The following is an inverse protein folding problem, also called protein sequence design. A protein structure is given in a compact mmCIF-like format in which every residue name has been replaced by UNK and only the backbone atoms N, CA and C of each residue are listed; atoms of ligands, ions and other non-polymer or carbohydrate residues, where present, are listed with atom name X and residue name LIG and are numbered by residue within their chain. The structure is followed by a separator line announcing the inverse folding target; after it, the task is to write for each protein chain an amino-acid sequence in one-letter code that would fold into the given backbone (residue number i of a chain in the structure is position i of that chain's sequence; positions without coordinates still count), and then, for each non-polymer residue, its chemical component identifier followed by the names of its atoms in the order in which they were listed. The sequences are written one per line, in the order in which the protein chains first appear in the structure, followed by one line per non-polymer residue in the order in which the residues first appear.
data_IF_135447210797
#
_entry.id   IF_135447210797
#
_cell.length_a   1.000
_cell.length_b   1.000
_cell.length_c   1.000
_cell.angle_alpha   90.00
_cell.angle_beta   90.00
_cell.angle_gamma   90.00
#
_symmetry.space_group_name_H-M   'P 1'
#
loop_
_entity.id
_entity.type
_entity.pdbx_description
1 polymer ?
#
# COMPACT_ATOMS: atom_id res chain seq x y z
N UNK A 1 -25.23 9.86 19.67
CA UNK A 1 -24.72 9.30 18.41
C UNK A 1 -23.21 8.86 18.87
N UNK A 2 -22.52 7.63 17.83
CA UNK A 2 -21.31 7.03 18.36
C UNK A 2 -20.43 7.76 18.71
N UNK A 3 -19.33 8.63 19.42
CA UNK A 3 -18.29 9.34 19.24
C UNK A 3 -17.30 8.85 17.96
N UNK A 4 -17.27 7.63 18.18
CA UNK A 4 -16.60 6.75 16.82
C UNK A 4 -17.18 7.48 15.41
N UNK A 5 -18.42 7.44 15.42
CA UNK A 5 -19.06 8.44 14.30
C UNK A 5 -18.73 9.64 13.89
N UNK A 6 -18.78 10.30 14.72
CA UNK A 6 -17.70 11.41 14.62
C UNK A 6 -16.67 11.87 14.45
N UNK A 7 -15.66 10.91 14.73
CA UNK A 7 -14.28 11.16 14.65
C UNK A 7 -13.91 10.51 13.55
N UNK A 8 -14.89 9.50 12.74
CA UNK A 8 -15.06 8.93 11.51
C UNK A 8 -15.05 10.24 10.25
N UNK A 9 -16.51 10.75 10.72
CA UNK A 9 -16.81 11.86 9.69
C UNK A 9 -16.03 12.69 9.95
N UNK A 10 -15.25 13.35 10.74
CA UNK A 10 -14.38 14.15 11.00
C UNK A 10 -13.02 14.04 10.07
N UNK A 11 -12.61 12.87 10.47
CA UNK A 11 -11.62 12.14 9.20
C UNK A 11 -11.51 12.49 8.03
N UNK A 12 -13.01 11.80 7.56
CA UNK A 12 -13.38 12.22 5.92
C UNK A 12 -13.79 13.25 5.31
N UNK A 13 -13.94 14.35 6.29
CA UNK A 13 -14.06 15.74 5.81
C UNK A 13 -12.87 16.32 5.95
N UNK A 14 -11.91 15.91 6.13
CA UNK A 14 -10.04 16.49 6.74
C UNK A 14 -9.55 15.77 5.33
N UNK A 15 -9.48 14.75 5.21
CA UNK A 15 -9.49 13.98 3.93
C UNK A 15 -9.80 14.40 2.67
N UNK A 16 -11.16 15.70 2.33
CA UNK A 16 -11.68 16.09 1.46
C UNK A 16 -12.58 15.07 1.25
N UNK A 17 -12.77 13.58 1.05
CA UNK A 17 -13.46 12.38 1.30
C UNK A 17 -15.08 12.86 1.31
N UNK A 18 -15.58 13.60 1.81
CA UNK A 18 -17.21 14.11 1.95
C UNK A 18 -17.99 14.03 0.61
N UNK A 19 -17.33 14.04 -0.35
CA UNK A 19 -17.18 14.34 -2.10
C UNK A 19 -18.56 13.83 -2.46
N UNK A 20 -18.67 12.33 -2.22
CA UNK A 20 -18.75 11.00 -2.70
C UNK A 20 -20.98 10.69 -2.56
N UNK A 21 -21.23 11.91 -1.85
CA UNK A 21 -22.86 11.81 -1.13
C UNK A 21 -23.19 13.39 -2.07
N UNK A 22 -22.57 14.17 -2.18
CA UNK A 22 -23.35 15.66 -2.97
C UNK A 22 -24.16 15.15 -4.30
N UNK A 23 -25.14 15.15 -4.00
CA UNK A 23 -26.10 15.23 -5.65
C UNK A 23 -25.33 16.23 -6.60
N UNK A 24 -25.75 15.93 -7.59
CA UNK A 24 -25.01 16.81 -8.72
C UNK A 24 -26.00 17.92 -9.73
N UNK A 25 -25.94 18.90 -8.56
CA UNK A 25 -27.24 19.77 -8.72
C UNK A 25 -26.67 21.05 -7.52
N UNK A 26 -26.49 21.36 -6.58
CA UNK A 26 -25.99 21.86 -6.19
C UNK A 26 -24.30 23.04 -6.42
N UNK A 27 -24.18 23.78 -7.48
CA UNK A 27 -23.47 24.69 -7.96
C UNK A 27 -23.74 25.74 -7.13
N UNK A 28 -23.70 26.41 -6.04
CA UNK A 28 -23.12 27.30 -5.20
C UNK A 28 -22.21 28.05 -5.42
N UNK A 29 -21.70 28.90 -6.67
CA UNK A 29 -20.70 29.73 -6.28
C UNK A 29 -18.42 29.12 -6.08
N UNK A 30 -18.27 29.92 -7.27
CA UNK A 30 -16.93 29.67 -7.06
C UNK A 30 -16.32 30.39 -6.33
N UNK A 31 -16.50 30.59 -4.90
CA UNK A 31 -15.60 31.18 -4.00
C UNK A 31 -14.44 30.57 -3.70
N UNK A 32 -12.79 31.08 -4.50
CA UNK A 32 -11.92 30.95 -4.60
C UNK A 32 -11.24 29.57 -3.43
N UNK A 33 -11.70 28.73 -3.65
CA UNK A 33 -11.17 27.45 -2.73
C UNK A 33 -10.04 27.22 -2.17
N UNK A 34 -9.60 28.57 -0.96
CA UNK A 34 -8.31 28.10 -0.63
C UNK A 34 -7.56 26.61 -0.54
N UNK A 35 -6.60 26.94 -1.23
CA UNK A 35 -5.69 25.29 -1.45
C UNK A 35 -5.53 24.69 0.30
N UNK A 36 -6.08 23.93 0.42
CA UNK A 36 -5.74 23.20 1.82
C UNK A 36 -4.67 22.47 1.29
N UNK A 37 -3.49 22.71 2.28
CA UNK A 37 -2.53 21.93 2.00
C UNK A 37 -2.89 19.99 1.86
N UNK A 38 -2.14 19.40 1.27
CA UNK A 38 -2.86 17.78 1.39
C UNK A 38 -2.49 17.71 2.36
N UNK A 39 -3.54 16.36 3.09
CA UNK A 39 -3.57 15.89 4.50
C UNK A 39 -2.45 14.56 4.46
N UNK A 40 -1.45 14.62 4.93
CA UNK A 40 -0.65 13.24 5.08
C UNK A 40 -0.74 12.23 5.86
N UNK A 41 -1.07 11.08 6.12
CA UNK A 41 -1.17 9.93 7.22
C UNK A 41 -0.12 8.81 6.97
N UNK A 42 0.83 9.67 8.14
CA UNK A 42 2.45 8.32 7.83
C UNK A 42 2.65 7.96 9.04
N UNK A 43 3.04 6.27 8.76
CA UNK A 43 2.77 5.78 9.71
C UNK A 43 4.33 5.27 9.93
N UNK A 44 4.69 5.79 10.98
CA UNK A 44 6.21 6.18 11.67
C UNK A 44 6.63 5.60 12.50
N UNK A 45 7.28 5.21 13.57
CA UNK A 45 8.15 4.56 14.61
C UNK A 45 8.00 5.75 15.58
N UNK A 46 7.37 5.56 16.74
CA UNK A 46 7.54 6.15 18.10
C UNK A 46 8.93 6.27 18.31
N UNK A 47 9.58 8.01 18.58
CA UNK A 47 10.67 8.20 18.79
C UNK A 47 11.00 7.47 19.92
N UNK A 48 11.97 7.86 21.01
CA UNK A 48 13.02 8.01 22.36
C UNK A 48 11.81 8.07 23.39
N UNK A 49 11.95 7.88 24.75
CA UNK A 49 11.39 7.70 25.63
C UNK A 49 10.46 9.06 25.89
N UNK A 50 9.69 9.37 24.36
CA UNK A 50 8.71 10.74 25.25
C UNK A 50 7.15 10.53 25.39
N UNK A 51 7.18 10.64 27.19
CA UNK A 51 6.13 10.35 28.01
C UNK A 51 4.93 10.67 27.96
N UNK A 52 4.62 11.99 27.43
CA UNK A 52 3.43 12.99 26.96
C UNK A 52 2.48 12.91 26.14
N UNK A 53 3.23 12.07 24.83
CA UNK A 53 2.27 11.59 23.59
C UNK A 53 0.97 10.93 23.82
N UNK A 54 -0.45 11.63 23.81
CA UNK A 54 -1.50 10.92 23.89
C UNK A 54 -1.91 10.32 22.61
N UNK A 55 -2.87 9.10 22.25
CA UNK A 55 -3.61 8.97 20.89
C UNK A 55 -4.89 9.76 21.05
N UNK A 56 -5.20 10.39 19.73
CA UNK A 56 -6.43 11.24 19.52
C UNK A 56 -7.37 10.81 19.36
N UNK A 57 -7.39 9.37 19.31
CA UNK A 57 -8.74 8.50 19.33
C UNK A 57 -9.39 9.01 20.62
N UNK A 58 -10.74 9.48 20.60
CA UNK A 58 -11.50 9.50 21.81
C UNK A 58 -11.92 8.00 22.76
N UNK A 59 -11.22 8.19 24.02
CA UNK A 59 -11.48 7.11 24.78
C UNK A 59 -10.19 6.21 24.80
N UNK A 60 -9.29 6.62 23.84
CA UNK A 60 -7.95 5.82 24.00
C UNK A 60 -6.99 6.47 25.10
N UNK A 61 -6.94 5.48 25.91
CA UNK A 61 -6.20 5.65 27.71
C UNK A 61 -4.80 5.11 27.41
N UNK A 62 -4.29 4.49 26.28
CA UNK A 62 -2.70 4.59 26.07
C UNK A 62 -1.99 5.50 25.80
N UNK A 63 -0.63 5.34 26.61
CA UNK A 63 0.32 5.98 25.90
C UNK A 63 0.64 5.49 24.64
N UNK A 64 2.04 5.95 24.32
CA UNK A 64 2.81 5.48 23.17
C UNK A 64 4.17 4.96 24.04
N UNK A 65 4.81 4.13 23.50
CA UNK A 65 5.80 2.72 23.93
C UNK A 65 6.86 3.57 22.60
N UNK A 66 7.91 3.90 23.18
CA UNK A 66 9.28 3.95 22.29
C UNK A 66 9.41 2.58 21.39
N UNK A 67 9.69 2.93 19.88
CA UNK A 67 9.73 2.09 18.97
C UNK A 67 9.18 1.34 18.46
N UNK A 68 7.39 1.82 19.17
CA UNK A 68 6.16 0.90 18.07
C UNK A 68 6.08 1.74 17.12
N UNK A 69 5.47 1.29 15.95
CA UNK A 69 4.62 2.00 15.10
C UNK A 69 3.29 2.57 15.33
N UNK A 70 3.41 3.80 15.21
CA UNK A 70 2.24 4.61 15.16
C UNK A 70 1.83 5.34 14.02
N UNK A 71 0.15 6.01 13.85
CA UNK A 71 -0.10 7.03 12.71
C UNK A 71 -0.23 8.75 13.05
N UNK A 72 0.13 9.12 12.17
CA UNK A 72 0.29 10.95 12.33
C UNK A 72 -0.10 11.24 11.23
N UNK A 73 -1.25 11.77 11.26
CA UNK A 73 -2.11 12.74 10.39
C UNK A 73 -2.01 14.46 11.02
N UNK A 74 -1.39 14.75 9.80
CA UNK A 74 -0.89 16.24 9.34
C UNK A 74 -1.15 16.66 7.88
N UNK A 75 -1.83 18.47 8.32
CA UNK A 75 -2.58 19.05 9.32
C UNK A 75 -3.12 18.02 10.58
N UNK A 76 -3.44 18.09 11.80
CA UNK A 76 -3.89 18.02 12.49
C UNK A 76 -5.44 18.14 12.34
N UNK A 77 -6.37 17.12 12.46
CA UNK A 77 -8.11 17.57 12.21
C UNK A 77 -8.29 18.11 13.20
N UNK A 78 -8.26 18.13 14.50
CA UNK A 78 -8.27 19.10 15.66
C UNK A 78 -7.38 20.32 15.81
N UNK A 79 -7.84 21.31 15.14
CA UNK A 79 -6.94 22.81 15.42
C UNK A 79 -6.16 23.65 16.10
N UNK A 80 -6.68 22.58 17.59
CA UNK A 80 -6.09 22.97 18.71
C UNK A 80 -4.83 21.97 18.77
N UNK A 81 -4.37 21.09 18.19
CA UNK A 81 -3.46 20.05 18.52
C UNK A 81 -2.08 20.94 18.49
N UNK A 82 -1.47 20.53 19.41
CA UNK A 82 -0.20 21.36 20.37
C UNK A 82 1.29 21.64 18.87
N UNK A 83 1.12 20.23 18.04
CA UNK A 83 2.31 20.15 17.11
C UNK A 83 1.82 20.42 16.05
N UNK A 84 0.23 20.49 15.91
CA UNK A 84 -0.83 20.44 14.60
C UNK A 84 -0.45 19.21 13.70
N UNK A 85 -0.35 18.21 15.02
CA UNK A 85 -0.15 16.34 14.75
C UNK A 85 -1.29 15.71 15.31
N UNK A 86 -1.89 14.82 14.70
CA UNK A 86 -2.97 14.18 15.59
C UNK A 86 -2.39 12.32 15.52
N UNK A 87 -1.71 12.35 16.92
CA UNK A 87 -1.18 10.92 16.82
C UNK A 87 -1.96 9.77 17.34
N UNK A 88 -1.78 8.81 16.42
CA UNK A 88 -3.15 7.07 16.86
C UNK A 88 -2.48 6.02 16.75
N UNK A 89 -2.56 5.32 17.70
CA UNK A 89 -2.35 4.05 17.48
C UNK A 89 -2.72 3.69 16.65
N UNK A 90 -2.08 2.84 15.56
CA UNK A 90 -2.46 1.86 14.15
C UNK A 90 -3.71 1.44 14.17
N UNK A 91 -3.85 0.54 15.59
CA UNK A 91 -5.33 -0.47 15.92
C UNK A 91 -6.47 0.72 16.30
N UNK A 92 -6.20 1.95 16.91
CA UNK A 92 -6.87 3.24 17.13
C UNK A 92 -7.53 3.89 15.70
N UNK A 93 -6.63 4.14 14.97
CA UNK A 93 -6.89 4.54 13.48
C UNK A 93 -7.98 3.63 12.60
N UNK A 94 -7.61 2.51 12.84
CA UNK A 94 -8.23 1.53 12.06
C UNK A 94 -9.84 1.43 12.19
N UNK A 95 -9.90 2.04 13.90
CA UNK A 95 -11.50 2.42 13.74
C UNK A 95 -12.12 3.18 13.53
N UNK A 96 -12.01 4.47 13.22
CA UNK A 96 -12.33 5.50 12.54
C UNK A 96 -12.07 5.98 10.92
N UNK A 97 -10.69 4.90 10.73
CA UNK A 97 -10.49 4.69 8.88
C UNK A 97 -11.27 3.98 8.49
N UNK A 98 -12.43 4.36 7.59
CA UNK A 98 -13.14 3.02 6.54
C UNK A 98 -11.52 2.99 5.63
N UNK A 99 -10.83 1.38 5.98
CA UNK A 99 -9.63 1.12 5.18
C UNK A 99 -10.58 0.02 3.77
N UNK A 100 -11.51 -0.12 3.72
CA UNK A 100 -12.29 -0.32 2.42
C UNK A 100 -12.32 0.97 1.31
N UNK A 101 -12.56 1.94 1.68
CA UNK A 101 -12.62 3.32 1.10
C UNK A 101 -10.66 3.86 -0.02
N UNK A 102 -10.55 3.33 -1.16
CA UNK A 102 -9.27 3.22 -1.44
C UNK A 102 -8.74 4.91 -1.70
N UNK A 103 -9.76 5.83 -1.96
CA UNK A 103 -9.31 7.17 -1.49
C UNK A 103 -8.34 7.53 -0.47
N UNK A 104 -8.85 6.89 0.77
CA UNK A 104 -8.51 6.66 2.13
C UNK A 104 -7.37 5.87 2.48
N UNK A 105 -6.94 5.20 1.75
CA UNK A 105 -5.73 4.05 2.15
C UNK A 105 -5.32 4.41 1.36
N UNK A 106 -4.99 5.40 0.22
CA UNK A 106 -4.05 5.64 -0.55
C UNK A 106 -3.31 6.74 0.07
N UNK A 107 -3.89 7.38 0.91
CA UNK A 107 -3.34 8.25 1.87
C UNK A 107 -1.89 8.02 2.87
N UNK A 108 -2.75 6.25 3.09
CA UNK A 108 -1.54 5.72 4.22
C UNK A 108 0.16 5.64 3.19
N UNK A 109 0.97 6.26 4.16
CA UNK A 109 1.78 6.17 3.62
C UNK A 109 3.53 5.32 4.70
N UNK A 110 4.21 5.14 4.84
CA UNK A 110 5.21 4.64 6.09
C UNK A 110 6.08 5.80 5.79
N UNK A 111 6.79 6.31 6.74
CA UNK A 111 7.88 6.85 7.20
C UNK A 111 9.00 6.47 6.49
N UNK A 112 9.98 6.40 5.31
CA UNK A 112 11.07 5.40 4.75
C UNK A 112 12.28 6.27 4.65
N UNK A 113 13.15 5.51 4.20
CA UNK A 113 14.29 6.50 4.42
C UNK A 113 14.11 7.22 3.05
N UNK A 114 13.52 7.00 2.25
CA UNK A 114 13.60 7.95 1.25
C UNK A 114 12.72 9.29 1.21
N UNK A 115 11.59 8.91 2.11
CA UNK A 115 10.46 10.29 2.34
C UNK A 115 11.66 11.76 2.90
N UNK A 116 12.43 11.97 2.87
CA UNK A 116 13.35 13.19 3.18
C UNK A 116 14.56 12.72 2.67
N UNK A 117 15.03 13.33 1.40
CA UNK A 117 16.49 13.18 1.11
C UNK A 117 17.38 14.45 1.79
N UNK A 118 16.99 15.34 2.68
CA UNK A 118 18.07 15.87 3.46
C UNK A 118 18.35 15.69 4.61
N UNK A 119 17.91 14.47 5.41
CA UNK A 119 18.24 13.87 6.96
C UNK A 119 16.57 13.15 7.29
N UNK A 120 16.45 12.26 7.13
CA UNK A 120 15.07 11.74 7.86
C UNK A 120 15.79 11.97 9.24
N UNK A 121 14.40 12.47 10.38
CA UNK A 121 14.58 11.92 11.91
C UNK A 121 14.81 10.39 12.13
N UNK A 122 15.91 10.13 12.50
CA UNK A 122 16.29 8.35 11.98
C UNK A 122 15.31 7.58 13.19
N UNK A 123 14.77 8.54 14.39
CA UNK A 123 13.62 8.08 15.48
C UNK A 123 12.78 7.50 14.81
N UNK A 124 11.98 8.46 13.54
CA UNK A 124 10.63 8.18 13.35
C UNK A 124 10.77 7.38 12.27
N UNK A 125 12.08 6.81 11.44
CA UNK A 125 12.17 5.88 10.28
C UNK A 125 12.07 4.61 10.30
N UNK A 126 10.68 4.07 9.68
CA UNK A 126 9.91 2.60 9.59
C UNK A 126 11.24 2.03 9.43
N UNK A 127 11.61 0.66 9.94
CA UNK A 127 12.31 -0.34 9.68
C UNK A 127 12.19 -0.77 8.16
N UNK A 128 13.29 -1.40 7.45
CA UNK A 128 12.90 -1.41 6.35
C UNK A 128 12.13 -2.92 6.10
N UNK A 129 12.41 -3.68 6.74
CA UNK A 129 10.74 -4.85 6.72
C UNK A 129 9.09 -4.08 6.57
N UNK A 130 9.32 -3.15 7.57
CA UNK A 130 8.25 -2.19 7.85
C UNK A 130 7.58 -1.13 6.81
N UNK A 131 8.26 -0.86 5.59
CA UNK A 131 8.23 0.22 4.85
C UNK A 131 7.54 -0.93 3.41
N UNK A 132 8.39 -1.77 3.27
CA UNK A 132 8.17 -2.98 1.97
C UNK A 132 6.39 -3.41 3.24
N UNK A 133 6.11 -3.76 4.16
CA UNK A 133 5.32 -4.46 4.78
C UNK A 133 4.16 -3.20 4.56
N UNK A 134 3.64 -2.07 4.64
CA UNK A 134 3.13 -1.31 4.45
C UNK A 134 2.56 -0.89 3.31
N UNK A 135 3.55 -1.07 2.30
CA UNK A 135 3.56 -0.90 1.04
C UNK A 135 2.79 -2.14 0.34
N UNK A 136 3.45 -3.52 0.49
CA UNK A 136 2.30 -4.17 0.24
C UNK A 136 1.21 -4.75 0.57
N UNK A 137 0.90 -4.12 1.73
CA UNK A 137 -0.41 -4.44 2.45
C UNK A 137 -1.23 -3.27 1.97
N UNK A 138 -0.87 -2.43 1.53
CA UNK A 138 -1.80 -1.36 0.87
C UNK A 138 -1.62 -2.14 -0.76
N UNK A 139 -0.65 -2.78 -1.48
CA UNK A 139 -1.38 -3.00 -2.68
C UNK A 139 -2.32 -4.35 -2.91
N UNK A 140 -2.42 -5.34 -1.77
CA UNK A 140 -3.08 -6.38 -1.54
C UNK A 140 -4.62 -5.56 -1.39
N UNK A 141 -4.62 -4.72 -0.50
CA UNK A 141 -6.08 -4.03 0.14
C UNK A 141 -6.59 -3.25 -1.08
N UNK A 142 -6.07 -2.83 -1.80
CA UNK A 142 -5.80 -1.57 -3.33
C UNK A 142 -6.65 -2.88 -4.50
N UNK A 143 -5.87 -3.96 -4.58
CA UNK A 143 -6.20 -5.06 -5.20
C UNK A 143 -7.68 -5.52 -4.73
N UNK A 144 -7.82 -6.48 -3.83
CA UNK A 144 -8.71 -6.81 -3.00
C UNK A 144 -10.48 -5.72 -3.22
N UNK A 145 -10.29 -4.61 -2.91
CA UNK A 145 -11.28 -3.74 -3.35
C UNK A 145 -11.82 -3.54 -4.86
N UNK A 146 -10.50 -3.59 -5.43
CA UNK A 146 -10.98 -3.29 -7.17
C UNK A 146 -11.75 -5.20 -7.26
N UNK A 147 -11.54 -6.24 -7.04
CA UNK A 147 -12.09 -7.39 -7.29
C UNK A 147 -13.61 -7.32 -6.69
N UNK A 148 -13.78 -7.35 -5.43
CA UNK A 148 -14.91 -6.98 -5.22
C UNK A 148 -16.22 -5.89 -5.62
N UNK A 149 -15.61 -4.57 -6.50
CA UNK A 149 -16.31 -3.79 -7.47
C UNK A 149 -16.29 -4.75 -8.79
N UNK A 150 -15.79 -5.52 -9.39
CA UNK A 150 -15.85 -6.05 -10.24
C UNK A 150 -17.13 -7.42 -10.42
N UNK A 151 -16.78 -7.91 -9.18
CA UNK A 151 -18.13 -9.22 -8.78
C UNK A 151 -19.37 -8.54 -8.97
N UNK A 152 -18.87 -7.21 -7.73
CA UNK A 152 -20.64 -6.50 -7.58
C UNK A 152 -20.99 -5.79 -8.96
N UNK A 153 -20.54 -5.96 -10.19
CA UNK A 153 -21.00 -5.43 -11.34
C UNK A 153 -21.22 -6.84 -12.56
N UNK A 154 -20.69 -7.72 -12.34
CA UNK A 154 -20.74 -8.66 -12.64
C UNK A 154 -22.45 -9.25 -12.26
N UNK A 155 -22.48 -9.51 -11.13
CA UNK A 155 -23.56 -10.24 -10.12
C UNK A 155 -25.03 -9.14 -10.76
N UNK A 156 -24.77 -7.93 -11.03
CA UNK A 156 -25.69 -6.81 -11.52
C UNK A 156 -25.88 -7.18 -13.03
N UNK A 157 -25.10 -7.49 -13.55
CA UNK A 157 -25.53 -8.18 -15.32
C UNK A 157 -25.86 -8.99 -15.28
N UNK A 158 -26.19 -10.14 -14.74
CA UNK A 158 -26.69 -11.53 -14.86
C UNK A 158 -28.28 -11.03 -14.45
N UNK A 159 -28.70 -10.24 -13.43
CA UNK A 159 -30.26 -10.07 -13.48
C UNK A 159 -31.10 -9.20 -14.25
N UNK A 160 -30.57 -8.50 -15.69
CA UNK A 160 -30.81 -7.54 -16.11
C UNK A 160 -30.88 -8.04 -17.88
N UNK A 161 -30.54 -9.46 -18.04
CA UNK A 161 -30.75 -9.84 -19.13
C UNK A 161 -31.64 -11.35 -19.64
N UNK A 162 -32.61 -10.94 -19.42
CA UNK A 162 -33.71 -12.26 -19.92
C UNK A 162 -33.20 -12.75 -21.28
N UNK A 163 -32.91 -14.24 -21.68
CA UNK A 163 -32.70 -14.39 -22.77
C UNK A 163 -32.65 -14.11 -24.19
N UNK A 164 -32.05 -14.19 -24.74
CA UNK A 164 -32.45 -14.34 -26.52
C UNK A 164 -30.75 -15.32 -26.54
N UNK A 165 -31.02 -16.11 -28.00
CA UNK A 165 -30.55 -17.63 -28.38
C UNK A 165 -29.39 -16.95 -29.15
N UNK A 166 -28.69 -18.21 -29.01
CA UNK A 166 -27.40 -18.16 -29.83
C UNK A 166 -27.36 -18.69 -31.36
N UNK A 167 -26.80 -17.38 -32.38
CA UNK A 167 -26.52 -18.00 -33.85
C UNK A 167 -25.43 -17.69 -34.28
N UNK A 168 -24.71 -18.93 -33.77
CA UNK A 168 -23.28 -18.90 -34.93
C UNK A 168 -22.40 -18.59 -35.85
N UNK A 169 -21.71 -17.29 -36.38
CA UNK A 169 -21.62 -17.30 -37.29
C UNK A 169 -19.82 -17.53 -37.03
N UNK A 170 -19.37 -18.19 -37.98
CA UNK A 170 -17.42 -18.96 -38.56
C UNK A 170 -17.65 -17.88 -39.34
N UNK A 171 -16.54 -17.21 -39.37
CA UNK A 171 -16.13 -15.98 -40.31
C UNK A 171 -13.99 -16.77 -40.28
N UNK A 172 -13.98 -17.45 -41.26
CA UNK A 172 -12.67 -17.66 -41.51
C UNK A 172 -11.62 -16.65 -41.89
N UNK A 173 -11.17 -16.03 -41.65
CA UNK A 173 -9.84 -15.12 -41.99
C UNK A 173 -8.71 -15.66 -42.35
N UNK A 174 -8.41 -15.60 -43.80
CA UNK A 174 -7.16 -15.74 -44.21
C UNK A 174 -6.21 -15.43 -43.84
N UNK A 175 -4.80 -16.49 -43.28
CA UNK A 175 -3.75 -15.64 -42.92
C UNK A 175 -2.81 -15.57 -44.51
N UNK A 176 -2.68 -14.00 -44.63
CA UNK A 176 -1.65 -13.53 -45.48
C UNK A 176 0.14 -13.33 -44.69
N UNK A 177 0.68 -14.26 -45.04
CA UNK A 177 1.86 -14.61 -44.32
C UNK A 177 2.56 -12.98 -45.26
N UNK A 178 2.81 -12.00 -44.33
CA UNK A 178 3.73 -11.31 -44.83
C UNK A 178 5.11 -11.73 -44.10
N UNK A 179 6.55 -11.87 -44.73
CA UNK A 179 7.85 -12.08 -44.16
C UNK A 179 8.41 -11.26 -43.44
N UNK A 180 7.92 -10.71 -41.92
CA UNK A 180 8.71 -8.92 -41.60
C UNK A 180 9.69 -9.71 -41.13
N UNK A 181 10.29 -9.10 -41.48
CA UNK A 181 11.88 -9.82 -40.84
C UNK A 181 12.30 -9.95 -39.14
N UNK A 182 12.78 -10.69 -38.75
CA UNK A 182 12.34 -11.39 -37.38
C UNK A 182 13.46 -10.75 -36.91
N UNK A 183 14.61 -10.12 -37.42
CA UNK A 183 15.43 -9.31 -36.40
C UNK A 183 14.38 -8.11 -35.62
N UNK A 184 13.70 -7.17 -36.20
CA UNK A 184 12.56 -6.39 -35.73
C UNK A 184 12.09 -6.80 -34.35
N UNK A 185 11.60 -7.92 -34.77
CA UNK A 185 10.88 -8.60 -34.02
C UNK A 185 11.64 -9.07 -32.61
N UNK A 186 12.77 -9.82 -32.77
CA UNK A 186 13.51 -10.12 -31.88
C UNK A 186 14.31 -8.57 -30.83
N UNK A 187 14.17 -7.79 -31.20
CA UNK A 187 14.95 -6.27 -30.47
C UNK A 187 13.35 -5.79 -29.93
N UNK A 188 12.33 -5.96 -30.22
CA UNK A 188 11.11 -5.84 -29.87
C UNK A 188 10.67 -6.58 -28.63
N UNK A 189 10.81 -7.81 -28.89
CA UNK A 189 10.54 -9.48 -27.50
C UNK A 189 11.75 -8.63 -26.98
N UNK A 190 13.02 -8.40 -26.78
CA UNK A 190 14.14 -8.24 -25.83
C UNK A 190 13.63 -6.84 -25.02
N UNK A 191 13.35 -5.69 -25.79
CA UNK A 191 12.95 -4.39 -25.23
C UNK A 191 11.60 -4.87 -24.72
N UNK A 192 10.25 -5.70 -24.97
CA UNK A 192 9.65 -5.91 -24.05
C UNK A 192 9.70 -7.12 -22.93
N UNK A 193 10.73 -7.45 -22.90
CA UNK A 193 11.39 -8.61 -21.55
C UNK A 193 11.66 -7.43 -20.69
N UNK A 194 12.31 -5.94 -20.83
CA UNK A 194 12.77 -5.25 -19.92
C UNK A 194 11.81 -3.75 -19.63
N UNK A 195 10.74 -3.93 -19.61
CA UNK A 195 9.97 -2.43 -19.55
C UNK A 195 10.67 -1.99 -17.77
N UNK A 196 10.49 -0.70 -17.88
CA UNK A 196 10.61 -0.29 -16.76
C UNK A 196 9.97 -0.95 -15.51
N UNK A 197 8.49 -1.00 -15.59
CA UNK A 197 8.07 -1.32 -14.56
C UNK A 197 8.32 -2.74 -14.39
N UNK A 198 8.36 -3.73 -15.46
CA UNK A 198 8.76 -4.96 -15.17
C UNK A 198 10.02 -5.02 -14.49
N UNK A 199 11.23 -4.45 -14.80
CA UNK A 199 12.38 -4.37 -14.04
C UNK A 199 12.02 -3.47 -12.71
N UNK A 200 11.27 -3.18 -12.35
CA UNK A 200 10.71 -2.26 -11.16
C UNK A 200 10.58 -3.08 -10.52
N UNK A 201 9.08 -4.00 -10.72
CA UNK A 201 8.38 -4.91 -9.98
C UNK A 201 8.96 -6.02 -9.67
N UNK A 202 10.11 -6.97 -10.69
CA UNK A 202 11.19 -7.69 -10.64
C UNK A 202 11.69 -7.39 -9.10
N UNK A 203 12.40 -5.70 -8.93
CA UNK A 203 13.26 -5.49 -8.14
C UNK A 203 12.13 -5.53 -6.81
N UNK A 204 11.29 -4.82 -6.74
CA UNK A 204 10.02 -5.02 -5.48
C UNK A 204 9.73 -6.09 -5.00
N UNK A 205 9.34 -6.85 -5.43
CA UNK A 205 9.16 -8.34 -4.96
C UNK A 205 9.96 -9.81 -5.01
N UNK A 206 11.09 -9.35 -6.25
CA UNK A 206 11.93 -10.81 -6.06
C UNK A 206 13.65 -10.63 -5.40
N UNK A 207 14.07 -9.22 -5.18
CA UNK A 207 15.47 -9.27 -4.95
C UNK A 207 15.78 -9.78 -3.57
N UNK A 208 16.73 -10.39 -3.14
CA UNK A 208 17.13 -11.16 -2.53
C UNK A 208 16.62 -12.49 -2.74
N UNK A 209 16.45 -12.58 -3.53
CA UNK A 209 16.27 -14.56 -3.31
C UNK A 209 17.38 -14.91 -4.54
N UNK A 210 17.98 -16.23 -4.20
CA UNK A 210 18.81 -16.97 -5.14
C UNK A 210 18.67 -17.02 -6.42
N UNK A 211 17.12 -16.79 -7.01
CA UNK A 211 16.87 -16.75 -8.29
C UNK A 211 16.65 -14.98 -9.35
N UNK A 212 17.05 -14.26 -8.44
CA UNK A 212 16.71 -12.93 -8.70
C UNK A 212 18.20 -12.24 -9.33
N UNK A 213 18.30 -12.25 -10.72
CA UNK A 213 19.18 -11.82 -11.72
C UNK A 213 18.92 -10.76 -11.35
N UNK A 214 19.89 -9.81 -11.07
CA UNK A 214 19.98 -7.82 -10.95
C UNK A 214 20.74 -8.17 -12.85
N UNK A 215 19.61 -7.75 -13.35
CA UNK A 215 19.79 -7.55 -15.29
C UNK A 215 20.52 -5.89 -14.85
N UNK A 216 19.83 -4.52 -14.59
CA UNK A 216 20.34 -3.51 -14.89
C UNK A 216 19.39 -2.61 -13.51
N UNK A 217 20.03 -1.35 -13.47
CA UNK A 217 19.57 -0.65 -13.34
C UNK A 217 18.04 0.00 -13.64
N UNK A 218 17.31 0.17 -12.99
CA UNK A 218 15.73 0.60 -13.73
C UNK A 218 15.91 2.15 -14.24
N UNK A 219 15.52 2.12 -15.87
CA UNK A 219 15.41 3.41 -16.33
C UNK A 219 15.03 4.48 -15.28
N UNK A 220 15.39 5.77 -15.11
CA UNK A 220 15.07 6.99 -14.53
C UNK A 220 15.02 6.48 -12.93
N UNK A 221 15.54 5.63 -12.50
CA UNK A 221 15.87 5.35 -10.66
C UNK A 221 17.23 5.83 -10.25
N UNK A 222 17.44 6.39 -9.20
CA UNK A 222 18.31 7.22 -8.91
C UNK A 222 19.13 5.73 -8.62
N UNK A 223 20.98 5.65 -8.73
CA UNK A 223 21.52 4.67 -7.94
C UNK A 223 21.01 4.13 -6.79
N UNK A 224 21.38 5.27 -5.89
CA UNK A 224 20.72 4.87 -4.38
C UNK A 224 19.49 4.35 -4.30
N UNK A 225 18.40 4.48 -4.63
CA UNK A 225 17.49 3.92 -4.41
C UNK A 225 17.44 2.50 -4.94
N UNK A 226 18.01 2.32 -5.96
CA UNK A 226 18.27 1.06 -6.40
C UNK A 226 18.58 -0.12 -5.81
N UNK A 227 19.60 0.57 -4.90
CA UNK A 227 20.63 0.00 -3.93
C UNK A 227 19.91 -0.57 -2.84
N UNK A 228 19.28 0.75 -2.45
CA UNK A 228 18.09 -0.04 -1.32
C UNK A 228 17.01 -0.61 -1.70
N UNK A 229 16.85 -1.08 -2.81
CA UNK A 229 15.51 -1.83 -2.84
C UNK A 229 16.49 -3.08 -3.33
N UNK A 230 17.77 -2.74 -3.60
CA UNK A 230 18.03 -4.49 -4.24
C UNK A 230 19.02 -5.05 -2.77
N UNK A 231 19.17 -4.40 -1.63
CA UNK A 231 19.90 -4.53 -0.52
C UNK A 231 18.77 -4.53 1.01
N UNK A 232 18.87 -3.68 1.40
CA UNK A 232 18.17 -3.00 2.78
C UNK A 232 16.92 -3.55 3.01
N UNK A 233 16.24 -3.21 1.61
CA UNK A 233 14.79 -3.46 1.34
C UNK A 233 14.34 -4.28 0.68
N UNK A 234 14.91 -5.71 0.40
CA UNK A 234 14.95 -6.84 -0.19
C UNK A 234 14.04 -7.66 0.37
N UNK A 235 12.57 -8.28 -0.12
CA UNK A 235 11.65 -8.76 0.91
C UNK A 235 12.12 -10.27 0.58
N UNK A 236 13.24 -11.13 -0.05
CA UNK A 236 14.15 -11.96 0.54
C UNK A 236 14.88 -12.05 1.04
N UNK A 237 15.23 -13.32 1.78
CA UNK A 237 16.68 -13.40 2.29
C UNK A 237 16.77 -14.86 2.12
N UNK A 238 18.16 -14.78 1.52
CA UNK A 238 18.74 -16.06 1.27
C UNK A 238 19.92 -16.71 1.40
N UNK A 239 19.88 -18.16 1.53
CA UNK A 239 21.82 -18.09 2.48
C UNK A 239 22.99 -18.69 1.05
N UNK A 240 21.85 -18.50 -0.33
CA UNK A 240 23.21 -18.54 -1.38
C UNK A 240 22.70 -18.74 -2.61
N UNK A 241 23.19 -19.03 -3.72
CA UNK A 241 22.92 -19.85 -5.21
C UNK A 241 21.60 -20.77 -5.26
N UNK A 242 21.82 -21.66 -4.62
CA UNK A 242 21.09 -22.81 -4.80
C UNK A 242 19.77 -23.15 -3.36
N UNK A 243 19.89 -22.02 -2.54
CA UNK A 243 18.29 -22.21 -1.37
C UNK A 243 17.57 -22.18 -1.70
N UNK A 244 16.87 -22.93 -1.23
CA UNK A 244 15.74 -24.17 -1.61
C UNK A 244 14.95 -23.26 -0.23
N UNK A 245 15.22 -23.00 0.71
CA UNK A 245 14.33 -22.83 2.05
C UNK A 245 14.27 -21.51 1.90
N UNK A 246 14.33 -20.54 0.97
CA UNK A 246 14.48 -18.85 1.49
C UNK A 246 13.36 -18.32 2.29
N UNK A 247 13.72 -17.36 3.02
CA UNK A 247 12.55 -16.56 3.77
C UNK A 247 12.13 -15.35 2.99
N UNK A 248 10.57 -15.07 2.82
CA UNK A 248 9.97 -14.43 2.26
C UNK A 248 9.35 -13.44 3.18
N UNK A 249 9.66 -12.24 3.49
CA UNK A 249 8.78 -11.16 4.11
C UNK A 249 7.09 -10.95 3.98
N UNK A 250 6.58 -11.33 2.35
CA UNK A 250 5.46 -10.73 2.19
C UNK A 250 4.84 -11.96 3.33
N UNK A 251 5.28 -13.60 2.55
CA UNK A 251 4.70 -14.52 2.89
C UNK A 251 4.00 -15.01 4.47
N UNK A 252 5.30 -14.60 5.13
CA UNK A 252 5.52 -14.43 6.87
C UNK A 252 4.57 -13.67 7.33
N UNK A 253 4.54 -12.54 7.07
CA UNK A 253 3.41 -11.55 7.99
C UNK A 253 2.57 -11.30 7.08
N UNK A 254 1.73 -11.20 5.78
CA UNK A 254 0.74 -11.20 5.31
C UNK A 254 0.39 -12.34 4.81
N UNK A 255 1.01 -13.00 4.58
CA UNK A 255 0.47 -14.77 3.91
C UNK A 255 1.05 -15.27 2.96
N UNK A 256 0.81 -16.28 1.97
CA UNK A 256 0.74 -16.14 0.42
C UNK A 256 -0.29 -15.22 -0.30
N UNK A 257 0.39 -14.67 -1.31
CA UNK A 257 -0.52 -14.49 -2.12
C UNK A 257 -1.71 -14.93 -3.01
N UNK A 258 -2.68 -15.27 -2.24
CA UNK A 258 -3.77 -15.67 -3.31
C UNK A 258 -4.49 -14.77 -4.12
N UNK A 259 -3.42 -14.41 -5.49
CA UNK A 259 -4.72 -13.35 -6.36
C UNK A 259 -5.74 -14.14 -7.29
N UNK A 260 -5.82 -14.64 -7.04
CA UNK A 260 -6.69 -16.21 -8.29
C UNK A 260 -7.62 -16.63 -7.65
N UNK A 261 -7.85 -16.98 -6.15
CA UNK A 261 -8.85 -18.14 -5.80
C UNK A 261 -10.03 -16.79 -5.00
N UNK A 262 -10.96 -16.78 -5.00
CA UNK A 262 -12.40 -16.91 -4.64
C UNK A 262 -12.53 -16.62 -3.48
N UNK A 263 -11.54 -16.55 -2.48
CA UNK A 263 -11.63 -16.89 -1.16
C UNK A 263 -11.90 -15.62 -0.25
N UNK A 264 -12.87 -15.95 0.68
CA UNK A 264 -13.89 -14.68 1.51
C UNK A 264 -12.32 -14.58 2.34
N UNK A 265 -11.75 -14.00 2.19
CA UNK A 265 -10.61 -13.68 3.51
C UNK A 265 -10.56 -12.25 3.90
N UNK A 266 -11.18 -12.01 4.81
CA UNK A 266 -10.77 -10.59 5.78
C UNK A 266 -9.87 -9.89 5.90
N UNK A 267 -10.28 -8.57 5.45
CA UNK A 267 -8.65 -7.73 5.10
C UNK A 267 -8.06 -7.87 6.47
N UNK A 268 -6.18 -8.47 6.30
CA UNK A 268 -5.84 -8.56 7.04
C UNK A 268 -5.59 -6.58 7.37
N UNK A 269 -5.37 -6.52 8.88
CA UNK A 269 -5.79 -5.32 9.64
C UNK A 269 -4.10 -5.40 9.93
N UNK A 270 -3.30 -4.19 9.41
CA UNK A 270 -2.67 -3.26 8.99
C UNK A 270 -1.87 -3.49 10.51
N UNK A 271 -2.97 -3.08 11.87
CA UNK A 271 -2.33 -3.36 13.05
C UNK A 271 -1.31 -5.09 13.40
N UNK A 272 -2.35 -5.35 13.15
CA UNK A 272 -1.85 -7.63 13.05
C UNK A 272 -1.05 -7.42 12.61
N UNK A 273 -0.63 -6.69 10.94
CA UNK A 273 0.27 -7.03 10.64
C UNK A 273 1.77 -6.59 11.56
N UNK A 274 1.64 -5.16 11.78
CA UNK A 274 2.75 -4.51 12.36
C UNK A 274 3.23 -5.21 14.17
N UNK A 275 1.90 -6.04 14.59
CA UNK A 275 2.45 -6.75 16.03
C UNK A 275 3.16 -7.67 15.43
N UNK A 276 2.77 -8.48 14.39
CA UNK A 276 3.28 -9.58 13.89
C UNK A 276 4.98 -9.22 13.70
N UNK A 277 5.17 -8.52 13.03
CA UNK A 277 6.44 -7.72 12.80
C UNK A 277 7.69 -7.48 14.06
N UNK A 278 6.82 -6.92 15.17
CA UNK A 278 7.05 -6.45 16.28
C UNK A 278 7.46 -7.60 17.50
N UNK A 279 6.59 -9.07 17.39
CA UNK A 279 7.20 -10.15 17.97
C UNK A 279 8.28 -10.65 17.26
N UNK A 280 8.02 -10.69 16.23
CA UNK A 280 9.40 -11.24 15.25
C UNK A 280 10.84 -10.48 15.34
N UNK A 281 11.02 -8.95 15.84
CA UNK A 281 12.17 -8.52 16.09
C UNK A 281 12.38 -8.99 17.84
N UNK A 282 11.56 -8.91 18.13
CA UNK A 282 11.80 -9.27 19.63
C UNK A 282 12.43 -10.81 19.90
N UNK A 283 11.83 -11.82 19.10
CA UNK A 283 12.23 -12.99 18.93
C UNK A 283 13.73 -13.22 18.62
N UNK A 284 14.32 -12.37 17.38
CA UNK A 284 15.88 -12.48 16.75
C UNK A 284 16.57 -11.52 17.84
N UNK A 285 16.10 -10.57 18.71
CA UNK A 285 16.92 -10.09 19.59
C UNK A 285 17.92 -10.21 20.47
N UNK A 286 17.76 -11.83 20.68
CA UNK A 286 18.27 -12.62 21.72
C UNK A 286 19.84 -13.50 21.00
N UNK A 287 19.58 -13.24 19.71
CA UNK A 287 19.96 -14.50 18.63
C UNK A 287 21.02 -13.28 17.77
N UNK A 288 21.57 -11.64 18.56
CA UNK A 288 22.80 -10.93 17.44
C UNK A 288 23.40 -10.66 18.94
#
# INVERSE_FOLDING_TARGET
MDVKNHQRAALRRHLGLEGSLRDPGQDRNPVAKKRVPPVSVIIERTPGPNKSEKCALSGCLYGFTADQYRIAVTPAINKNAVQNVDLYHVSCFEKIADLSDSALLNCIEPYTRQSNFNKPEVEYVCAGGVERLVLEWKTRQLRLSALKKKNEKTDQKYDDEDVVDYEEEEEEEEEEKEEADEEIYSQAALKCQHSPERLLNDLLYNAGSSRFKPYDLVPGMERRQYLLLLKSLAPWESDGPEDKDEWNLFNTFLGPDESNKTCSYDRVKLSVVLDKWKRWRVRLAPLI
#
